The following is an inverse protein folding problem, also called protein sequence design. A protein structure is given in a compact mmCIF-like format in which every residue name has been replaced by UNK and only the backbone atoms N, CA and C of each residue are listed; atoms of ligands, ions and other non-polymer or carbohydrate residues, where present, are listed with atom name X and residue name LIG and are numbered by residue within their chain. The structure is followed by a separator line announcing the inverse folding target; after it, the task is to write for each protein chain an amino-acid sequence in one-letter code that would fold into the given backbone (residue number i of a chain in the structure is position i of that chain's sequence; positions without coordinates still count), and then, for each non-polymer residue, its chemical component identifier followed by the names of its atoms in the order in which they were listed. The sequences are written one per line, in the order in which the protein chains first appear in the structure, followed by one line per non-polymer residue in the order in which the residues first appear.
data_IF_873306810889
#
_entry.id   IF_873306810889
#
_cell.length_a   1.000
_cell.length_b   1.000
_cell.length_c   1.000
_cell.angle_alpha   90.00
_cell.angle_beta   90.00
_cell.angle_gamma   90.00
#
_symmetry.space_group_name_H-M   'P 1'
#
loop_
_entity.id
_entity.type
_entity.pdbx_description
1 polymer ?
#
# COMPACT_ATOMS: atom_id res chain seq x y z
N UNK A 1 -13.35 -0.53 -32.49
CA UNK A 1 -14.46 0.41 -31.97
C UNK A 1 -15.61 0.08 -32.91
N UNK A 2 -15.71 0.93 -34.17
CA UNK A 2 -16.49 1.08 -35.14
C UNK A 2 -17.02 -0.09 -35.10
N UNK A 3 -16.62 -0.84 -34.90
CA UNK A 3 -16.58 -2.46 -35.38
C UNK A 3 -17.64 -2.94 -34.68
N UNK A 4 -17.59 -2.61 -33.49
CA UNK A 4 -18.44 -2.97 -31.74
C UNK A 4 -19.62 -1.86 -31.34
N UNK A 5 -19.43 -0.42 -32.05
CA UNK A 5 -20.41 0.37 -31.99
C UNK A 5 -19.91 1.35 -30.66
N UNK A 6 -18.73 1.27 -30.22
CA UNK A 6 -18.53 1.64 -28.94
C UNK A 6 -18.15 3.20 -28.99
N UNK A 7 -18.86 3.65 -27.97
CA UNK A 7 -18.71 5.73 -27.98
C UNK A 7 -17.41 6.21 -27.12
N UNK A 8 -17.56 5.64 -25.72
CA UNK A 8 -16.69 5.89 -24.98
C UNK A 8 -16.23 4.41 -24.01
N UNK A 9 -15.10 5.21 -23.15
CA UNK A 9 -14.76 3.79 -22.20
C UNK A 9 -14.45 4.24 -21.26
N UNK A 10 -15.33 3.19 -19.99
CA UNK A 10 -14.58 3.68 -18.74
C UNK A 10 -13.57 2.35 -18.08
N UNK A 11 -12.43 2.90 -17.31
CA UNK A 11 -11.61 2.71 -16.93
C UNK A 11 -10.63 2.30 -15.70
N UNK A 12 -11.12 1.58 -15.14
CA UNK A 12 -10.98 1.28 -13.71
C UNK A 12 -9.62 0.75 -13.06
N UNK A 13 -8.63 1.64 -12.41
CA UNK A 13 -7.36 1.10 -12.38
C UNK A 13 -6.57 2.08 -11.91
N UNK A 14 -4.91 1.84 -11.25
CA UNK A 14 -3.96 2.88 -10.84
C UNK A 14 -3.38 3.55 -12.02
N UNK A 15 -2.77 4.49 -11.48
CA UNK A 15 -1.87 5.45 -12.22
C UNK A 15 -1.53 4.93 -13.87
N UNK A 16 -0.84 3.62 -13.99
CA UNK A 16 -0.33 3.30 -15.51
C UNK A 16 -1.64 3.11 -16.30
N UNK A 17 -2.50 2.41 -15.63
CA UNK A 17 -3.70 2.17 -16.59
C UNK A 17 -4.45 3.58 -17.11
N UNK A 18 -4.67 4.60 -15.72
CA UNK A 18 -5.30 6.06 -16.43
C UNK A 18 -4.28 6.62 -17.06
N UNK A 19 -3.14 6.16 -17.12
CA UNK A 19 -2.14 7.30 -17.81
C UNK A 19 -2.21 6.77 -19.15
N UNK A 20 -2.38 5.19 -19.68
CA UNK A 20 -2.32 4.91 -20.76
C UNK A 20 -3.72 4.77 -21.13
N UNK A 21 -5.39 5.15 -20.59
CA UNK A 21 -6.46 5.87 -20.58
C UNK A 21 -6.26 7.25 -21.73
N UNK A 22 -5.47 7.74 -20.88
CA UNK A 22 -5.40 9.61 -21.45
C UNK A 22 -4.93 9.72 -23.02
N UNK A 23 -3.58 9.10 -22.48
CA UNK A 23 -2.82 8.50 -23.90
C UNK A 23 -3.60 8.37 -25.28
N UNK A 24 -4.56 7.03 -24.86
CA UNK A 24 -5.57 6.17 -25.87
C UNK A 24 -6.53 7.43 -26.20
N UNK A 25 -7.08 8.14 -25.46
CA UNK A 25 -8.17 9.28 -25.56
C UNK A 25 -7.46 9.90 -26.59
N UNK A 26 -6.54 10.85 -26.23
CA UNK A 26 -5.99 11.68 -27.24
C UNK A 26 -4.99 10.83 -28.89
N UNK A 27 -4.68 10.22 -28.64
CA UNK A 27 -4.42 9.37 -30.03
C UNK A 27 -5.37 8.61 -30.85
N UNK A 28 -6.64 8.37 -30.56
CA UNK A 28 -7.99 7.84 -30.86
C UNK A 28 -9.04 8.60 -31.16
N UNK A 29 -8.69 9.55 -30.47
CA UNK A 29 -10.16 10.55 -30.19
C UNK A 29 -11.31 9.67 -29.89
N UNK A 30 -11.18 9.40 -28.30
CA UNK A 30 -12.14 8.25 -27.67
C UNK A 30 -12.32 9.37 -26.68
N UNK A 31 -13.30 9.07 -26.27
CA UNK A 31 -14.02 9.81 -25.10
C UNK A 31 -13.43 8.39 -23.46
N UNK A 32 -12.64 8.94 -22.69
CA UNK A 32 -12.36 7.97 -21.93
C UNK A 32 -12.99 8.46 -20.15
N UNK A 33 -13.35 7.76 -19.53
CA UNK A 33 -13.40 8.26 -18.24
C UNK A 33 -12.30 7.30 -16.98
N UNK A 34 -11.73 7.50 -16.32
CA UNK A 34 -11.50 7.22 -15.41
C UNK A 34 -11.72 7.04 -13.88
N UNK A 35 -11.41 5.79 -13.25
CA UNK A 35 -11.89 5.47 -11.63
C UNK A 35 -10.95 4.95 -11.01
N UNK A 36 -10.47 5.60 -9.89
CA UNK A 36 -9.19 5.43 -9.53
C UNK A 36 -9.51 3.80 -8.41
N UNK A 37 -8.91 2.74 -9.17
CA UNK A 37 -9.14 1.18 -8.98
C UNK A 37 -7.77 0.64 -8.21
N UNK A 38 -7.41 0.97 -7.32
CA UNK A 38 -5.69 0.65 -6.67
C UNK A 38 -5.73 0.13 -5.50
N UNK A 39 -5.15 -0.17 -4.52
CA UNK A 39 -4.62 -0.32 -3.08
C UNK A 39 -4.21 0.95 -2.66
N UNK A 40 -3.08 1.24 -3.41
CA UNK A 40 -1.97 2.20 -2.71
C UNK A 40 -2.31 3.58 -2.15
N UNK A 41 -3.62 3.93 -2.79
CA UNK A 41 -4.22 5.39 -2.63
C UNK A 41 -3.26 6.23 -3.13
N UNK A 42 -2.34 6.14 -3.76
CA UNK A 42 -1.13 6.97 -4.60
C UNK A 42 -1.75 8.10 -5.52
N UNK A 43 -3.07 7.71 -5.83
CA UNK A 43 -3.80 8.75 -6.84
C UNK A 43 -3.96 10.34 -6.76
N UNK A 44 -3.28 11.19 -7.50
CA UNK A 44 -3.53 12.33 -7.34
C UNK A 44 -4.96 13.00 -7.80
N UNK A 45 -5.85 13.98 -7.13
CA UNK A 45 -6.61 13.89 -7.19
C UNK A 45 -8.20 13.15 -6.12
N UNK A 46 -7.40 12.33 -5.59
CA UNK A 46 -9.00 11.48 -5.14
C UNK A 46 -8.23 11.56 -3.35
N UNK A 47 -9.28 11.60 -2.62
CA UNK A 47 -9.07 11.77 -1.51
C UNK A 47 -8.97 9.96 -0.66
N UNK A 48 -9.81 9.40 -1.77
CA UNK A 48 -9.76 7.36 -1.39
C UNK A 48 -9.93 6.58 -2.21
N UNK A 49 -8.89 5.56 -2.85
CA UNK A 49 -8.68 5.07 -3.84
C UNK A 49 -9.83 3.62 -3.55
N UNK A 50 -10.49 3.28 -4.55
CA UNK A 50 -11.30 2.03 -5.01
C UNK A 50 -10.54 1.25 -4.68
N UNK A 51 -10.59 0.14 -3.16
CA UNK A 51 -10.10 -1.09 -2.56
C UNK A 51 -9.22 -0.85 -1.35
N UNK A 52 -9.11 0.82 -0.99
CA UNK A 52 -7.51 1.12 -0.47
C UNK A 52 -8.48 0.34 1.37
N UNK A 53 -9.67 1.07 1.35
CA UNK A 53 -10.33 0.96 2.62
C UNK A 53 -10.42 -0.79 3.13
N UNK A 54 -10.76 -1.76 1.80
CA UNK A 54 -10.80 -3.40 1.77
C UNK A 54 -9.67 -3.56 1.94
N UNK A 55 -8.23 -3.27 1.72
CA UNK A 55 -6.74 -3.79 2.26
C UNK A 55 -6.82 -3.34 3.32
N UNK A 56 -7.03 -2.24 3.60
CA UNK A 56 -6.45 -1.83 5.12
C UNK A 56 -7.41 -2.35 6.07
N UNK A 57 -8.90 -3.44 6.00
CA UNK A 57 -9.14 -4.14 6.78
C UNK A 57 -8.81 -5.47 6.30
N UNK A 58 -8.40 -5.71 5.64
CA UNK A 58 -7.50 -6.79 5.45
C UNK A 58 -6.50 -7.22 6.17
N UNK A 59 -5.57 -6.14 6.24
CA UNK A 59 -4.47 -5.83 7.38
C UNK A 59 -4.94 -5.95 8.35
N UNK A 60 -5.64 -5.29 8.74
CA UNK A 60 -6.25 -5.29 10.80
C UNK A 60 -6.65 -6.81 10.69
N UNK A 61 -7.39 -7.73 9.95
CA UNK A 61 -7.56 -9.21 10.59
C UNK A 61 -6.40 -9.76 10.73
N UNK A 62 -5.00 -9.89 9.34
CA UNK A 62 -4.27 -10.42 9.33
C UNK A 62 -3.50 -10.00 10.96
N UNK A 63 -2.96 -8.83 11.22
CA UNK A 63 -2.03 -8.47 11.93
C UNK A 63 -2.49 -8.84 13.84
N UNK A 64 -4.29 -8.81 13.81
CA UNK A 64 -4.83 -8.96 14.89
C UNK A 64 -4.21 -10.75 14.99
N UNK A 65 -4.63 -11.48 13.79
CA UNK A 65 -4.05 -12.98 14.35
C UNK A 65 -2.94 -13.47 14.09
N UNK A 66 -1.71 -12.43 14.17
CA UNK A 66 -0.11 -12.37 14.26
C UNK A 66 -0.39 -11.99 15.49
N UNK A 67 -1.25 -10.89 16.45
CA UNK A 67 -0.64 -10.49 17.69
C UNK A 67 -0.89 -11.72 18.65
N UNK A 68 -1.93 -12.41 18.84
CA UNK A 68 -1.95 -13.55 19.61
C UNK A 68 -0.83 -14.42 19.85
N UNK A 69 -0.21 -14.42 18.86
CA UNK A 69 0.98 -15.32 18.44
C UNK A 69 2.35 -14.60 19.12
N UNK A 70 2.18 -13.20 18.72
CA UNK A 70 3.75 -12.46 19.00
C UNK A 70 3.40 -12.28 20.63
N UNK A 71 2.14 -12.30 21.24
CA UNK A 71 2.13 -12.02 23.48
C UNK A 71 2.54 -13.38 23.36
N UNK A 72 2.02 -14.36 23.15
CA UNK A 72 2.42 -15.63 23.39
C UNK A 72 3.80 -16.21 23.64
N UNK A 73 4.41 -15.58 22.69
CA UNK A 73 5.43 -16.24 22.12
C UNK A 73 7.32 -15.22 22.41
N UNK A 74 6.95 -13.90 23.19
CA UNK A 74 7.48 -13.01 22.77
C UNK A 74 8.14 -12.49 21.64
N UNK A 75 7.57 -12.85 20.51
CA UNK A 75 8.00 -12.81 18.90
C UNK A 75 8.07 -11.36 18.83
N UNK A 76 9.22 -10.94 17.70
CA UNK A 76 9.21 -9.81 16.83
C UNK A 76 9.00 -10.37 15.95
N UNK A 77 7.25 -9.33 14.90
CA UNK A 77 6.92 -9.77 13.55
C UNK A 77 7.18 -8.78 13.03
N UNK A 78 7.81 -8.40 11.98
CA UNK A 78 7.42 -7.75 10.52
C UNK A 78 6.25 -8.22 9.38
N UNK A 79 5.32 -6.94 9.90
CA UNK A 79 4.32 -7.26 8.35
C UNK A 79 3.95 -6.48 7.29
N UNK A 80 5.02 -6.97 6.15
CA UNK A 80 5.34 -6.45 5.01
C UNK A 80 3.62 -6.25 4.15
N UNK A 81 3.45 -5.44 4.24
CA UNK A 81 2.49 -4.88 3.22
C UNK A 81 2.19 -3.85 1.88
N UNK A 82 1.68 -4.12 0.79
CA UNK A 82 1.71 -3.36 -0.93
C UNK A 82 1.09 -1.80 -0.26
N UNK A 83 2.24 -1.09 -1.39
CA UNK A 83 2.41 0.24 -1.28
C UNK A 83 2.86 0.78 -2.42
N UNK A 84 3.62 -0.14 -3.06
CA UNK A 84 4.43 0.46 -3.74
C UNK A 84 5.77 1.35 -3.22
N UNK A 85 5.48 3.04 -3.69
CA UNK A 85 5.88 4.17 -3.24
C UNK A 85 5.79 4.65 -2.35
N UNK A 86 3.96 4.44 -1.92
CA UNK A 86 3.46 5.23 -0.91
C UNK A 86 3.18 4.25 0.32
N UNK A 87 3.19 4.69 1.43
CA UNK A 87 2.99 4.65 2.71
C UNK A 87 2.49 3.89 3.62
N UNK A 88 0.96 4.75 2.38
CA UNK A 88 0.11 4.83 3.34
C UNK A 88 -1.03 3.71 3.94
N UNK A 89 -0.84 2.60 3.62
CA UNK A 89 -1.68 1.24 3.88
C UNK A 89 -0.58 0.76 5.28
N UNK A 90 0.66 1.03 5.13
CA UNK A 90 1.58 0.26 6.17
C UNK A 90 1.48 1.27 7.55
N UNK A 91 1.28 3.15 7.42
CA UNK A 91 0.77 3.73 8.02
C UNK A 91 -0.31 3.66 8.73
N UNK A 92 -1.86 3.89 8.04
CA UNK A 92 -2.95 3.65 8.03
C UNK A 92 -3.34 2.34 8.96
N UNK A 93 -2.68 1.44 8.28
CA UNK A 93 -2.48 -0.39 9.49
C UNK A 93 -1.57 -0.56 10.68
N UNK A 94 -0.36 0.22 10.73
CA UNK A 94 -0.11 0.35 12.26
C UNK A 94 -0.89 1.06 13.11
N UNK A 95 -1.04 2.56 12.31
CA UNK A 95 -1.73 3.07 13.79
C UNK A 95 -3.40 2.77 14.11
N UNK A 96 -3.96 2.10 13.04
CA UNK A 96 -5.05 1.78 13.01
C UNK A 96 -5.13 -0.12 14.25
N UNK A 97 -4.08 -1.01 13.60
CA UNK A 97 -3.60 -2.58 14.06
C UNK A 97 -2.60 -2.04 15.63
N UNK A 98 -2.59 -0.73 15.84
CA UNK A 98 -1.46 -0.23 17.28
C UNK A 98 -0.56 -0.93 17.48
N UNK A 99 0.17 -0.76 16.38
CA UNK A 99 1.81 -1.10 16.06
C UNK A 99 2.87 -0.41 16.42
N UNK A 100 3.59 -0.59 16.90
CA UNK A 100 5.06 0.10 17.77
C UNK A 100 5.77 0.90 16.83
N UNK A 101 5.82 0.53 15.27
CA UNK A 101 6.24 1.56 14.09
C UNK A 101 5.70 0.72 12.84
N UNK A 102 5.23 2.02 12.18
CA UNK A 102 5.69 1.60 10.80
C UNK A 102 6.90 2.16 9.95
N UNK A 103 7.35 1.43 9.08
CA UNK A 103 8.32 1.84 8.15
C UNK A 103 7.90 2.36 6.86
N UNK A 104 7.94 3.20 6.69
CA UNK A 104 7.65 3.82 5.35
C UNK A 104 8.70 4.45 4.22
N UNK A 105 8.14 4.48 2.95
CA UNK A 105 9.02 5.20 2.01
C UNK A 105 9.45 6.26 1.81
N UNK A 106 8.85 6.87 2.50
CA UNK A 106 8.64 8.31 2.78
C UNK A 106 9.64 8.62 3.70
N UNK A 107 9.73 8.09 4.56
CA UNK A 107 11.11 8.84 5.34
C UNK A 107 12.27 7.48 5.31
N UNK A 108 12.77 7.27 4.51
CA UNK A 108 14.39 6.87 4.44
C UNK A 108 14.87 6.50 4.94
N UNK A 109 15.75 7.75 6.10
CA UNK A 109 16.55 8.31 6.61
C UNK A 109 16.54 7.36 8.02
N UNK A 110 15.56 7.33 8.63
CA UNK A 110 15.09 6.57 9.61
C UNK A 110 15.71 4.94 10.02
N UNK A 111 15.81 4.31 8.63
CA UNK A 111 16.09 2.93 8.52
C UNK A 111 16.97 2.62 8.71
N UNK A 112 18.44 3.37 8.75
CA UNK A 112 19.82 3.11 8.82
C UNK A 112 19.63 3.28 10.62
N UNK A 113 19.22 4.16 11.24
CA UNK A 113 19.21 4.33 12.79
C UNK A 113 18.92 3.35 13.29
N UNK A 114 17.80 2.81 12.97
CA UNK A 114 17.10 1.51 13.47
C UNK A 114 17.96 -0.01 13.31
N UNK A 115 18.59 0.03 12.13
CA UNK A 115 19.61 -1.13 11.98
C UNK A 115 20.85 -0.88 12.92
N UNK A 116 20.76 0.49 13.20
CA UNK A 116 22.10 0.29 14.62
C UNK A 116 21.63 -0.34 15.72
N UNK A 117 20.46 -0.17 16.15
CA UNK A 117 19.76 -0.09 17.00
C UNK A 117 18.96 -1.98 17.31
N UNK A 118 18.99 -2.34 16.44
CA UNK A 118 18.47 -3.71 16.42
C UNK A 118 19.57 -5.09 15.91
N UNK A 119 20.66 -5.24 16.21
CA UNK A 119 21.86 -5.78 15.80
C UNK A 119 20.84 -7.12 14.82
N UNK A 120 20.95 -6.52 13.81
CA UNK A 120 20.12 -7.90 12.58
C UNK A 120 20.49 -7.43 11.41
N UNK A 121 21.46 -8.53 10.64
CA UNK A 121 22.56 -8.37 9.84
C UNK A 121 21.84 -9.13 8.67
N UNK A 122 20.44 -8.80 8.14
CA UNK A 122 19.88 -8.70 6.91
C UNK A 122 18.60 -8.56 6.90
N UNK A 123 18.50 -7.52 5.57
CA UNK A 123 17.03 -6.65 5.28
C UNK A 123 17.76 -6.52 4.11
N UNK A 124 17.06 -6.86 2.88
CA UNK A 124 17.72 -6.64 1.29
C UNK A 124 17.19 -5.24 1.34
N UNK A 125 17.22 -4.42 0.49
CA UNK A 125 16.76 -3.44 0.16
C UNK A 125 15.59 -3.57 -0.61
N UNK A 126 14.39 -3.98 -0.35
CA UNK A 126 13.20 -3.68 -0.94
C UNK A 126 12.36 -2.47 -0.21
N UNK A 127 11.81 -1.70 -0.62
CA UNK A 127 10.94 -0.26 0.31
C UNK A 127 9.90 -1.50 0.54
N UNK A 128 9.86 -2.15 1.83
CA UNK A 128 8.69 -2.66 1.63
C UNK A 128 8.09 -1.92 3.11
N UNK A 129 7.07 -1.55 3.20
CA UNK A 129 6.18 -0.76 4.04
C UNK A 129 5.61 -1.94 5.11
N UNK A 130 6.28 -1.64 6.45
CA UNK A 130 5.87 -2.60 7.79
C UNK A 130 5.61 -2.43 9.06
N UNK A 131 5.07 -2.82 9.13
CA UNK A 131 4.38 -2.80 10.80
C UNK A 131 5.49 -3.84 12.12
N UNK A 132 5.60 -2.74 12.87
CA UNK A 132 6.37 -3.58 14.47
C UNK A 132 5.54 -3.83 15.25
N UNK A 133 5.90 -4.81 16.31
CA UNK A 133 5.30 -4.73 17.62
C UNK A 133 6.38 -5.73 18.46
N UNK A 134 7.09 -4.52 19.50
CA UNK A 134 7.63 -4.88 20.79
C UNK A 134 6.96 -6.44 21.22
N UNK A 135 8.15 -6.99 21.94
CA UNK A 135 7.77 -7.53 23.18
C UNK A 135 6.81 -6.71 24.56
N UNK A 136 5.60 -7.65 24.66
CA UNK A 136 5.13 -6.66 25.93
C UNK A 136 6.11 -7.59 27.46
N UNK A 137 6.62 -6.66 27.79
CA UNK A 137 6.92 -7.30 29.39
C UNK A 137 5.71 -7.59 30.29
#
# INVERSE_FOLDING_TARGET
MKKHEIDALVIIGGDGSLTGARIFAQEFDVPCIGLPGTIDNDLYGTDTTIGYDTALNTILDAVDKIRDTATSHERLFFVEVMGRDAGFLALNGAIAAGAEAAIIPEFSTRWTNWKNSSNTDSASQKAAASCWWPKVN
#
